data_IF_552876088557
#
_entry.id   IF_552876088557
#
_cell.length_a   1.000
_cell.length_b   1.000
_cell.length_c   1.000
_cell.angle_alpha   90.00
_cell.angle_beta   90.00
_cell.angle_gamma   90.00
#
_symmetry.space_group_name_H-M   'P 1'
#
loop_
_entity.id
_entity.type
_entity.pdbx_description
1 polymer ?
#
# COMPACT_ATOMS: atom_id res chain seq x y z
N UNK A 1 27.86 -28.69 -30.93
CA UNK A 1 28.01 -27.61 -30.12
C UNK A 1 26.74 -26.63 -30.52
N UNK A 2 25.53 -26.18 -29.84
CA UNK A 2 25.02 -24.84 -29.82
C UNK A 2 23.49 -25.31 -29.38
N UNK A 3 23.16 -25.39 -27.97
CA UNK A 3 21.59 -25.21 -28.01
C UNK A 3 21.05 -24.36 -27.73
N UNK A 4 19.45 -24.87 -28.38
CA UNK A 4 18.45 -24.26 -28.62
C UNK A 4 18.19 -23.07 -27.48
N UNK A 5 17.71 -21.53 -28.35
CA UNK A 5 16.98 -20.64 -27.89
C UNK A 5 15.90 -20.29 -28.71
N UNK A 6 14.83 -21.17 -28.34
CA UNK A 6 13.45 -20.59 -28.82
C UNK A 6 12.83 -20.17 -27.72
N UNK A 7 12.21 -18.79 -27.43
CA UNK A 7 11.03 -18.70 -26.30
C UNK A 7 9.90 -19.42 -26.64
N UNK A 8 9.76 -19.84 -24.95
CA UNK A 8 8.07 -20.77 -25.65
C UNK A 8 7.33 -20.11 -25.30
N UNK A 9 6.76 -19.68 -26.47
CA UNK A 9 5.44 -18.89 -26.87
C UNK A 9 4.10 -20.52 -26.73
N UNK A 10 3.68 -20.24 -25.65
CA UNK A 10 2.72 -21.61 -25.07
C UNK A 10 1.78 -20.19 -24.73
N UNK A 11 0.65 -19.81 -26.05
CA UNK A 11 -0.47 -19.37 -25.66
C UNK A 11 -1.54 -19.72 -24.56
N UNK A 12 -1.45 -19.61 -23.43
CA UNK A 12 -2.10 -19.85 -22.24
C UNK A 12 -3.50 -19.60 -22.84
N UNK A 13 -4.65 -21.03 -22.11
CA UNK A 13 -5.90 -21.01 -21.94
C UNK A 13 -6.56 -19.36 -21.53
N UNK A 14 -7.69 -19.48 -21.69
CA UNK A 14 -8.99 -18.18 -21.03
C UNK A 14 -8.22 -18.84 -19.95
N UNK A 15 -8.86 -19.99 -19.37
CA UNK A 15 -9.21 -20.56 -17.96
C UNK A 15 -7.41 -20.54 -17.05
N UNK A 16 -6.31 -20.63 -17.78
CA UNK A 16 -4.94 -20.73 -17.04
C UNK A 16 -5.04 -18.72 -16.74
N UNK A 17 -5.00 -18.42 -17.88
CA UNK A 17 -5.68 -16.53 -17.66
C UNK A 17 -6.23 -16.44 -16.62
N UNK A 18 -7.46 -16.79 -16.28
CA UNK A 18 -8.19 -16.56 -15.17
C UNK A 18 -8.03 -16.78 -13.97
N UNK A 19 -7.40 -18.25 -14.16
CA UNK A 19 -6.62 -18.64 -12.61
C UNK A 19 -4.70 -18.21 -11.82
N UNK A 20 -4.34 -17.84 -12.84
CA UNK A 20 -3.51 -16.90 -12.89
C UNK A 20 -3.78 -15.41 -12.34
N UNK A 21 -4.82 -15.10 -12.57
CA UNK A 21 -5.41 -13.46 -12.24
C UNK A 21 -6.42 -13.68 -10.94
N UNK A 22 -6.97 -15.10 -10.64
CA UNK A 22 -7.81 -14.98 -9.55
C UNK A 22 -7.27 -15.55 -8.15
N UNK A 23 -5.67 -15.61 -8.39
CA UNK A 23 -4.57 -15.59 -7.33
C UNK A 23 -5.09 -14.34 -6.11
N UNK A 24 -5.54 -14.02 -5.14
CA UNK A 24 -5.80 -13.18 -4.35
C UNK A 24 -4.12 -13.14 -3.80
N UNK A 25 -3.18 -12.51 -4.26
CA UNK A 25 -2.10 -12.42 -3.88
C UNK A 25 -2.13 -11.74 -2.04
N UNK A 26 -1.74 -12.62 -1.37
CA UNK A 26 -1.84 -12.31 0.05
C UNK A 26 -0.17 -11.55 0.57
N UNK A 27 0.72 -11.38 -1.05
CA UNK A 27 1.74 -11.25 -0.59
C UNK A 27 1.79 -9.98 -1.67
N UNK A 28 2.55 -9.16 -1.61
CA UNK A 28 3.21 -8.16 -2.84
C UNK A 28 4.13 -9.11 -3.63
N UNK A 29 3.63 -8.96 -4.97
CA UNK A 29 4.37 -9.46 -6.71
C UNK A 29 6.27 -8.77 -5.96
N UNK A 30 6.99 -9.60 -6.50
CA UNK A 30 8.07 -9.22 -6.16
C UNK A 30 8.07 -8.15 -7.03
N UNK A 31 9.19 -7.10 -7.06
CA UNK A 31 9.46 -6.31 -7.90
C UNK A 31 9.87 -6.45 -8.93
N UNK A 32 9.49 -6.25 -10.74
CA UNK A 32 10.44 -6.23 -11.44
C UNK A 32 11.91 -5.81 -11.69
N UNK A 33 13.21 -6.92 -12.16
CA UNK A 33 14.17 -6.62 -12.18
C UNK A 33 14.86 -5.65 -13.04
N UNK A 34 14.17 -5.57 -14.31
CA UNK A 34 14.53 -4.76 -15.45
C UNK A 34 14.00 -3.22 -14.70
N UNK A 35 13.26 -2.90 -13.76
CA UNK A 35 12.80 -1.32 -13.03
C UNK A 35 14.07 -1.01 -12.70
N UNK A 36 14.04 0.68 -13.28
CA UNK A 36 15.22 1.64 -12.55
C UNK A 36 15.40 1.33 -10.50
N UNK A 37 16.07 1.60 -10.14
CA UNK A 37 16.29 1.13 -8.97
C UNK A 37 15.39 2.03 -8.00
N UNK A 38 15.35 2.81 -8.27
CA UNK A 38 14.38 3.99 -7.30
C UNK A 38 12.84 3.89 -7.49
N UNK A 39 12.67 3.02 -8.62
CA UNK A 39 11.44 2.36 -8.89
C UNK A 39 11.15 1.34 -8.23
N UNK A 40 11.94 0.68 -8.30
CA UNK A 40 11.77 -0.64 -7.34
C UNK A 40 12.16 -0.78 -5.87
N UNK A 41 12.89 0.66 -5.67
CA UNK A 41 13.30 0.89 -4.32
C UNK A 41 11.61 1.48 -3.54
N UNK A 42 11.23 2.43 -4.51
CA UNK A 42 9.57 2.85 -4.18
C UNK A 42 8.55 1.91 -3.63
N UNK A 43 8.67 0.99 -4.69
CA UNK A 43 7.87 -0.38 -4.75
C UNK A 43 7.92 -1.20 -3.28
N UNK A 44 9.50 -1.79 -3.27
CA UNK A 44 9.55 -2.35 -2.33
C UNK A 44 9.15 -1.58 -0.37
N UNK A 45 9.57 -0.24 -0.85
CA UNK A 45 9.21 0.51 0.54
C UNK A 45 7.53 0.27 0.76
N UNK A 46 6.74 0.40 0.14
CA UNK A 46 5.23 -0.15 -0.51
C UNK A 46 4.90 -1.14 0.48
N UNK A 47 5.70 -2.54 0.01
CA UNK A 47 5.26 -3.43 0.65
C UNK A 47 5.95 -3.59 2.22
N UNK A 48 7.00 -3.07 2.61
CA UNK A 48 7.56 -3.14 3.84
C UNK A 48 6.71 -2.24 4.70
N UNK A 49 6.32 -1.17 4.54
CA UNK A 49 5.32 -0.26 4.93
C UNK A 49 4.26 -0.95 5.83
N UNK A 50 3.71 -0.33 7.06
CA UNK A 50 2.31 -0.90 7.77
C UNK A 50 0.89 -0.84 7.11
N UNK A 51 0.47 0.51 6.32
CA UNK A 51 -0.52 0.49 4.96
C UNK A 51 -0.58 -0.65 3.95
N UNK A 52 0.46 -1.59 3.99
CA UNK A 52 0.14 -2.80 2.74
C UNK A 52 -0.75 -3.37 3.33
N UNK A 53 -0.86 -3.61 4.71
CA UNK A 53 -1.97 -4.42 5.15
C UNK A 53 -3.29 -4.18 4.80
N UNK A 54 -3.82 -3.09 4.48
CA UNK A 54 -4.38 -3.03 4.18
C UNK A 54 -4.70 -2.72 2.72
N UNK A 55 -3.83 -3.23 1.69
CA UNK A 55 -3.88 -3.13 -0.21
C UNK A 55 -4.44 -4.10 -0.48
N UNK A 56 -5.39 -4.13 -1.60
CA UNK A 56 -5.88 -5.35 -2.22
C UNK A 56 -4.69 -5.49 -3.44
N UNK A 57 -5.36 -6.61 -4.68
CA UNK A 57 -4.66 -6.69 -5.61
C UNK A 57 -4.76 -5.62 -6.52
N UNK A 58 -5.89 -4.86 -6.38
CA UNK A 58 -5.63 -3.73 -7.42
C UNK A 58 -4.69 -2.84 -6.75
N UNK A 59 -4.44 -2.18 -5.52
CA UNK A 59 -3.33 -1.20 -4.58
C UNK A 59 -1.98 -1.45 -5.39
N UNK A 60 -1.91 -3.10 -4.99
CA UNK A 60 -0.42 -3.67 -5.72
C UNK A 60 -0.63 -3.30 -7.72
N UNK A 61 -1.40 -3.53 -8.08
CA UNK A 61 -1.46 -3.49 -9.68
C UNK A 61 -1.43 -1.98 -9.90
N UNK A 62 -1.73 -0.71 -8.82
CA UNK A 62 -1.67 0.10 -9.57
C UNK A 62 -0.11 0.60 -9.00
N UNK A 63 0.49 0.10 -7.86
CA UNK A 63 1.66 0.60 -7.12
C UNK A 63 2.56 -0.06 -8.47
N UNK A 64 2.50 -1.26 -8.72
CA UNK A 64 3.29 -1.71 -10.27
C UNK A 64 3.16 -1.26 -11.57
N UNK A 65 2.20 -0.37 -11.50
CA UNK A 65 2.06 0.53 -12.71
C UNK A 65 2.65 1.60 -12.70
N UNK A 66 2.81 2.07 -11.45
CA UNK A 66 3.38 3.45 -10.75
C UNK A 66 5.15 2.98 -11.20
N UNK A 67 5.61 1.86 -10.51
CA UNK A 67 7.15 1.87 -10.91
C UNK A 67 7.71 1.59 -12.23
N UNK A 68 6.76 0.93 -13.27
CA UNK A 68 6.89 1.19 -14.21
C UNK A 68 7.43 2.22 -14.99
N UNK A 69 5.84 3.15 -15.29
CA UNK A 69 6.20 4.94 -15.19
C UNK A 69 7.48 4.99 -14.74
N UNK A 70 7.36 4.54 -13.88
CA UNK A 70 8.93 5.61 -13.16
C UNK A 70 10.34 5.21 -13.87
N UNK A 71 9.91 3.86 -13.71
CA UNK A 71 11.42 3.21 -14.63
C UNK A 71 11.39 3.85 -15.86
N UNK A 72 10.51 4.00 -16.57
CA UNK A 72 10.54 4.58 -18.17
C UNK A 72 11.11 5.74 -18.52
N UNK A 73 10.92 6.94 -17.01
CA UNK A 73 10.88 8.39 -17.32
C UNK A 73 12.42 8.70 -16.62
N UNK A 74 12.91 7.88 -15.91
CA UNK A 74 13.69 7.84 -15.14
C UNK A 74 15.11 7.56 -15.53
N UNK A 75 15.10 6.43 -16.56
CA UNK A 75 16.20 5.55 -17.35
C UNK A 75 15.98 6.72 -18.83
N UNK A 76 17.25 6.06 -18.85
CA UNK A 76 18.26 6.77 -20.70
C UNK A 76 16.65 6.40 -21.54
N UNK A 77 16.24 6.89 -22.23
CA UNK A 77 15.51 7.02 -23.76
C UNK A 77 16.50 6.75 -24.53
N UNK A 78 15.55 6.64 -25.66
CA UNK A 78 16.90 5.93 -27.01
C UNK A 78 15.97 7.57 -27.76
N UNK A 79 16.98 7.71 -28.41
CA UNK A 79 16.55 9.21 -29.33
C UNK A 79 17.20 8.98 -30.47
N UNK A 80 16.32 9.14 -31.83
CA UNK A 80 16.70 8.84 -33.19
C UNK A 80 17.55 10.34 -33.67
N UNK A 81 18.95 10.07 -33.74
CA UNK A 81 19.34 11.52 -34.56
C UNK A 81 18.76 11.52 -35.83
N UNK A 82 19.16 12.84 -36.48
CA UNK A 82 19.15 13.20 -38.23
C UNK A 82 19.46 12.15 -38.72
N UNK A 83 20.82 11.47 -38.80
CA UNK A 83 21.64 10.53 -39.16
C UNK A 83 21.30 9.06 -39.17
N UNK A 84 20.23 8.93 -38.42
CA UNK A 84 19.77 7.36 -38.10
C UNK A 84 20.35 6.51 -36.84
N UNK A 85 21.21 7.71 -35.95
CA UNK A 85 21.80 7.09 -34.78
C UNK A 85 20.95 6.73 -33.75
N UNK A 86 20.87 6.27 -33.34
CA UNK A 86 19.95 5.78 -31.83
C UNK A 86 20.86 5.80 -30.57
N UNK A 87 20.87 7.30 -29.85
CA UNK A 87 21.72 7.49 -28.63
C UNK A 87 20.43 7.65 -27.64
N UNK A 88 20.96 6.43 -26.44
CA UNK A 88 20.14 6.83 -25.28
C UNK A 88 20.53 7.97 -24.25
N UNK A 89 19.95 8.86 -24.10
CA UNK A 89 20.11 10.29 -23.45
C UNK A 89 19.18 10.10 -22.13
N UNK A 90 19.61 10.90 -21.13
CA UNK A 90 19.02 10.85 -19.53
C UNK A 90 18.74 12.34 -20.14
N UNK A 91 16.41 12.41 -19.83
CA UNK A 91 16.06 13.33 -20.05
C UNK A 91 15.63 13.84 -18.54
N UNK A 92 15.67 15.52 -18.88
CA UNK A 92 15.06 15.65 -17.31
C UNK A 92 13.44 15.87 -17.30
N UNK A 93 13.12 15.31 -15.96
CA UNK A 93 11.57 15.06 -15.57
C UNK A 93 11.01 16.14 -15.55
N UNK A 94 9.55 15.45 -16.41
CA UNK A 94 8.64 16.59 -16.85
C UNK A 94 8.19 17.17 -15.05
N UNK A 95 7.62 18.05 -14.78
CA UNK A 95 6.76 18.34 -13.94
C UNK A 95 5.61 17.92 -13.56
N UNK A 96 5.20 17.43 -14.52
CA UNK A 96 3.57 17.39 -14.34
C UNK A 96 3.10 15.76 -14.47
N UNK A 97 4.54 14.68 -14.89
CA UNK A 97 4.83 13.51 -14.80
C UNK A 97 5.24 13.47 -12.92
N UNK A 98 5.87 13.89 -12.49
CA UNK A 98 6.40 14.35 -10.81
C UNK A 98 5.03 14.35 -10.23
N UNK A 99 4.23 14.99 -10.48
CA UNK A 99 3.36 15.68 -9.92
C UNK A 99 1.96 14.48 -10.05
N UNK A 100 2.02 14.05 -10.98
CA UNK A 100 0.62 12.31 -11.40
C UNK A 100 1.14 11.24 -10.20
N UNK A 101 2.47 11.17 -10.64
CA UNK A 101 3.16 10.18 -9.32
C UNK A 101 2.97 10.07 -7.85
N UNK A 102 3.33 11.66 -7.55
CA UNK A 102 2.75 12.04 -6.52
C UNK A 102 1.54 11.90 -6.01
N UNK A 103 0.13 12.30 -6.95
CA UNK A 103 -0.80 11.97 -6.74
C UNK A 103 -1.62 10.21 -6.20
N UNK A 104 -1.03 9.26 -7.18
CA UNK A 104 -1.19 7.94 -6.87
C UNK A 104 -0.42 7.32 -5.50
N UNK A 105 0.89 7.80 -5.22
CA UNK A 105 1.45 7.75 -4.10
C UNK A 105 0.62 7.95 -2.82
N UNK A 106 -0.17 9.29 -2.92
CA UNK A 106 -1.10 9.86 -1.95
C UNK A 106 -1.95 8.92 -2.11
N UNK A 107 -2.81 8.54 -3.02
CA UNK A 107 -4.06 7.44 -3.01
C UNK A 107 -3.34 6.00 -2.62
N UNK A 108 -2.33 5.36 -2.76
CA UNK A 108 -1.75 4.41 -1.92
C UNK A 108 -1.62 4.84 -0.32
N UNK A 109 -1.21 5.96 0.14
CA UNK A 109 -1.12 6.64 1.63
C UNK A 109 0.13 6.33 2.24
N UNK A 110 0.91 6.09 1.13
CA UNK A 110 2.34 6.15 0.94
C UNK A 110 3.64 6.33 1.93
N UNK A 111 3.01 7.64 1.96
CA UNK A 111 3.46 8.94 3.56
C UNK A 111 2.63 8.48 4.90
N UNK A 112 3.45 9.06 6.04
CA UNK A 112 3.08 9.07 7.03
C UNK A 112 1.92 10.34 7.11
N UNK A 113 2.31 11.36 6.42
CA UNK A 113 1.38 12.70 6.27
C UNK A 113 0.16 11.87 5.39
N UNK A 114 0.47 11.10 4.62
CA UNK A 114 -0.69 10.66 4.01
C UNK A 114 -2.17 10.19 5.05
N UNK A 115 -1.50 9.40 5.53
CA UNK A 115 -1.94 8.38 6.59
C UNK A 115 -2.84 9.06 7.62
N UNK A 116 -1.79 10.22 8.54
CA UNK A 116 -2.27 11.26 9.18
C UNK A 116 -4.17 11.59 8.67
N UNK A 117 -3.61 12.67 7.10
CA UNK A 117 -4.49 13.14 6.58
C UNK A 117 -6.03 12.52 5.84
N UNK A 118 -5.53 11.25 5.92
CA UNK A 118 -6.60 9.94 5.60
C UNK A 118 -7.81 9.63 7.29
N UNK A 119 -6.74 10.09 8.43
CA UNK A 119 -7.17 9.51 9.42
C UNK A 119 -6.94 7.83 10.06
N UNK A 120 -6.00 7.27 8.74
CA UNK A 120 -6.11 6.02 9.18
C UNK A 120 -4.57 5.60 10.03
N UNK A 121 -5.38 5.80 10.98
CA UNK A 121 -4.52 5.36 12.57
C UNK A 121 -4.11 4.28 12.59
N UNK A 122 -3.14 4.02 11.96
CA UNK A 122 -2.74 2.46 12.48
C UNK A 122 -2.21 2.71 13.95
N UNK A 123 -2.84 1.64 14.75
CA UNK A 123 -2.28 0.90 16.11
C UNK A 123 -0.95 0.11 15.70
N UNK A 124 0.07 1.25 15.76
CA UNK A 124 1.49 0.44 15.93
C UNK A 124 0.86 -0.55 17.09
N UNK A 125 1.10 -2.08 17.03
CA UNK A 125 1.01 -2.97 18.51
C UNK A 125 2.46 -2.37 19.34
N UNK A 126 1.86 -1.84 20.46
CA UNK A 126 2.78 -1.79 21.49
C UNK A 126 3.16 -2.54 21.97
N UNK A 127 4.46 -2.73 21.92
CA UNK A 127 5.56 -3.85 22.62
C UNK A 127 5.16 -4.40 23.75
N UNK A 128 4.74 -5.67 23.76
CA UNK A 128 3.86 -6.37 25.10
C UNK A 128 4.42 -6.18 26.81
N UNK A 129 5.28 -4.59 26.89
CA UNK A 129 5.54 -4.17 28.08
C UNK A 129 4.70 -3.31 28.47
N UNK A 130 3.69 -3.04 27.68
CA UNK A 130 2.74 -1.33 28.45
C UNK A 130 1.48 -1.62 28.93
N UNK A 131 1.14 -3.52 28.62
CA UNK A 131 -0.72 -3.60 29.12
C UNK A 131 -0.91 -3.22 30.65
N UNK A 132 -0.24 -2.71 31.56
CA UNK A 132 -0.54 -2.71 33.14
C UNK A 132 -1.07 -1.10 33.14
N UNK A 133 -2.30 -0.70 32.38
CA UNK A 133 -2.75 0.15 32.39
C UNK A 133 -4.56 0.11 32.38
N UNK A 134 -5.01 -0.10 33.71
CA UNK A 134 -6.68 -0.04 34.36
C UNK A 134 -7.41 -0.04 33.19
N UNK A 135 -7.83 -1.37 32.41
CA UNK A 135 -9.07 -0.82 31.83
C UNK A 135 -10.32 -0.68 33.20
N UNK A 136 -10.80 -0.29 33.92
CA UNK A 136 -11.97 -0.10 34.22
C UNK A 136 -13.08 -1.27 34.01
N UNK A 137 -13.23 -1.96 34.44
CA UNK A 137 -13.95 -3.27 33.80
C UNK A 137 -15.55 -3.20 34.37
N UNK A 138 -16.41 -3.42 32.95
CA UNK A 138 -17.88 -2.98 32.97
C UNK A 138 -18.46 -3.84 34.35
N UNK A 139 -17.46 -4.62 34.59
CA UNK A 139 -18.54 -5.20 36.21
C UNK A 139 -17.89 -4.19 37.30
N UNK A 140 -17.00 -2.94 37.01
CA UNK A 140 -16.65 -2.04 37.87
C UNK A 140 -17.74 -1.41 38.05
N UNK A 141 -18.43 -0.78 37.01
CA UNK A 141 -19.13 0.21 36.45
C UNK A 141 -20.67 -0.23 36.80
N UNK A 142 -20.67 -1.62 36.72
CA UNK A 142 -21.66 -2.22 37.31
C UNK A 142 -21.97 -1.93 38.98
N UNK A 143 -20.87 -2.50 39.42
CA UNK A 143 -20.96 -2.40 41.10
C UNK A 143 -20.95 -0.86 41.11
N UNK A 144 -21.02 0.09 41.02
CA UNK A 144 -21.07 1.43 41.26
C UNK A 144 -22.56 1.79 40.83
N UNK A 145 -23.15 1.11 39.50
CA UNK A 145 -24.38 1.22 39.47
C UNK A 145 -25.27 0.47 40.95
N UNK A 146 -24.82 -0.52 41.41
CA UNK A 146 -25.48 -1.22 42.48
C UNK A 146 -25.18 -0.57 43.87
N UNK A 147 -24.37 0.09 43.64
CA UNK A 147 -24.01 1.08 44.92
C UNK A 147 -25.19 2.41 45.41
N UNK A 148 -25.52 2.85 43.96
CA UNK A 148 -26.24 4.05 44.15
C UNK A 148 -27.28 3.85 44.71
N UNK A 149 -28.27 3.97 45.21
CA UNK A 149 -29.00 3.91 45.89
C UNK A 149 -29.94 3.96 44.84
N UNK A 150 -31.27 3.10 44.25
CA UNK A 150 -32.39 3.50 43.71
C UNK A 150 -33.32 4.08 44.89
N UNK A 151 -33.25 5.90 44.26
CA UNK A 151 -34.86 6.38 44.77
C UNK A 151 -35.89 5.88 44.88
N UNK A 152 -36.54 5.55 46.10
CA UNK A 152 -38.23 4.74 46.92
C UNK A 152 -39.10 5.49 46.02
N UNK A 153 -39.58 4.57 45.01
CA UNK A 153 -40.52 5.77 44.30
C UNK A 153 -41.62 6.25 44.78
N UNK A 154 -41.90 6.04 46.15
CA UNK A 154 -42.99 6.54 47.21
C UNK A 154 -42.25 7.81 48.19
N UNK A 155 -41.31 8.53 47.97
CA UNK A 155 -41.78 9.76 48.80
C UNK A 155 -42.54 10.54 48.01
N UNK A 156 -43.66 11.05 49.34
CA UNK A 156 -44.19 12.48 49.18
C UNK A 156 -43.78 13.60 48.83
N UNK A 157 -43.63 14.28 48.28
CA UNK A 157 -43.15 15.88 47.69
C UNK A 157 -43.43 16.76 48.90
N UNK A 158 -42.07 17.20 49.93
CA UNK A 158 -42.44 17.83 50.68
C UNK A 158 -41.78 19.85 50.38
N UNK A 159 -42.79 20.99 50.20
CA UNK A 159 -42.85 22.02 49.55
C UNK A 159 -41.52 22.46 50.44
#
# INVERSE_FOLDING_TARGET
MAKETMANDQLLTTEELAERWHTKLDEPPEPDPEWHPVAARIYRSLAQSAQSQLYQPSDWAVAALLAESMSRELSPQPVVMKDGEVVMVSRPLRGSVVSAWLKALTALLATEGDRRRARVEVQRAASEEDSSGDFTTLEDYRRQLRGADHPDPDLPWSS
#
